data_IF_021792480297
#
_entry.id   IF_021792480297
#
_cell.length_a   1.000
_cell.length_b   1.000
_cell.length_c   1.000
_cell.angle_alpha   90.00
_cell.angle_beta   90.00
_cell.angle_gamma   90.00
#
_symmetry.space_group_name_H-M   'P 1'
#
loop_
_entity.id
_entity.type
_entity.pdbx_description
1 polymer ?
#
# COMPACT_ATOMS: atom_id res chain seq x y z
N UNK A 1 3.21 -10.48 9.44
CA UNK A 1 4.54 -9.65 9.31
C UNK A 1 4.41 -8.66 10.95
N UNK A 2 4.10 -9.17 12.27
CA UNK A 2 3.86 -8.34 12.93
C UNK A 2 4.57 -6.97 13.61
N UNK A 3 6.16 -7.84 13.83
CA UNK A 3 7.26 -7.07 14.23
C UNK A 3 7.34 -5.66 13.13
N UNK A 4 7.23 -6.02 11.94
CA UNK A 4 7.35 -4.85 11.10
C UNK A 4 6.16 -4.05 11.09
N UNK A 5 4.89 -4.13 11.03
CA UNK A 5 3.52 -3.71 11.16
C UNK A 5 3.66 -2.73 11.98
N UNK A 6 4.15 -3.03 13.50
CA UNK A 6 4.34 -2.57 15.15
C UNK A 6 5.20 -1.17 14.55
N UNK A 7 6.61 -1.75 14.25
CA UNK A 7 7.88 -0.89 14.07
C UNK A 7 6.98 0.56 12.97
N UNK A 8 6.22 0.41 12.03
CA UNK A 8 5.71 1.55 11.29
C UNK A 8 4.88 2.19 11.95
N UNK A 9 3.99 2.05 12.72
CA UNK A 9 3.43 2.72 13.81
C UNK A 9 2.41 2.74 13.05
N UNK A 10 1.64 1.97 13.14
CA UNK A 10 -0.38 1.32 12.49
C UNK A 10 -0.39 2.17 13.77
N UNK A 11 -0.78 1.79 15.02
CA UNK A 11 -1.31 2.19 16.03
C UNK A 11 -1.10 0.90 17.54
N UNK A 12 -1.49 1.58 18.70
CA UNK A 12 -1.04 1.02 20.12
C UNK A 12 -2.44 -0.26 19.87
N UNK A 13 -3.30 -0.50 19.20
CA UNK A 13 -4.07 -1.62 19.13
C UNK A 13 -3.89 -2.74 18.52
N UNK A 14 -3.38 -4.08 18.82
CA UNK A 14 -2.79 -5.29 18.80
C UNK A 14 -3.83 -5.64 17.55
N UNK A 15 -5.03 -5.84 17.68
CA UNK A 15 -5.83 -6.22 16.65
C UNK A 15 -5.48 -5.57 15.45
N UNK A 16 -5.80 -4.04 15.53
CA UNK A 16 -5.35 -3.28 13.89
C UNK A 16 -4.34 -3.83 13.54
N UNK A 17 -2.96 -3.74 14.23
CA UNK A 17 -1.37 -4.31 14.46
C UNK A 17 -1.23 -5.43 13.15
N UNK A 18 -2.31 -6.41 13.92
CA UNK A 18 -2.12 -7.43 13.70
C UNK A 18 -2.84 -7.62 11.54
N UNK A 19 -4.38 -7.00 12.14
CA UNK A 19 -4.48 -6.83 10.54
C UNK A 19 -3.87 -6.10 9.39
N UNK A 20 -3.13 -5.13 9.58
CA UNK A 20 -1.97 -4.17 8.85
C UNK A 20 -0.93 -5.91 8.54
N UNK A 21 -0.67 -6.36 9.82
CA UNK A 21 0.91 -7.57 9.31
C UNK A 21 0.17 -8.59 8.83
N UNK A 22 -1.29 -8.96 8.42
CA UNK A 22 -1.77 -10.10 7.33
C UNK A 22 -1.88 -9.39 6.61
N UNK A 23 -2.44 -8.16 5.95
CA UNK A 23 -2.35 -7.30 4.67
C UNK A 23 -1.00 -7.53 4.20
N UNK A 24 0.42 -7.08 4.63
CA UNK A 24 1.54 -7.23 4.55
C UNK A 24 2.23 -8.35 3.73
N UNK A 25 1.96 -9.25 4.96
CA UNK A 25 1.93 -11.13 4.22
C UNK A 25 1.65 -11.15 3.26
N UNK A 26 0.04 -11.02 3.12
CA UNK A 26 -0.68 -11.73 2.01
C UNK A 26 -0.31 -11.02 0.47
N UNK A 27 0.53 -9.35 0.68
CA UNK A 27 1.14 -9.19 -0.89
C UNK A 27 2.52 -9.98 -0.91
N UNK A 28 3.59 -10.11 -0.19
CA UNK A 28 4.38 -11.12 -0.06
C UNK A 28 4.29 -11.93 -1.27
N UNK A 29 3.57 -13.27 -0.13
CA UNK A 29 3.05 -14.34 -0.45
C UNK A 29 2.23 -14.76 -1.61
N UNK A 30 1.70 -13.69 -1.89
CA UNK A 30 0.44 -14.08 -3.08
C UNK A 30 0.45 -12.89 -3.70
N UNK A 31 -0.17 -11.24 -3.80
CA UNK A 31 0.03 -9.94 -4.23
C UNK A 31 -0.52 -9.16 -3.83
N UNK A 32 -0.28 -8.00 -4.02
CA UNK A 32 -0.54 -6.87 -3.63
C UNK A 32 -2.15 -6.37 -4.02
N UNK A 33 -3.00 -7.19 -5.26
CA UNK A 33 -3.97 -7.21 -5.49
C UNK A 33 -5.22 -7.68 -4.88
N UNK A 34 -4.91 -8.96 -3.91
CA UNK A 34 -5.59 -9.35 -3.24
C UNK A 34 -5.67 -8.75 -1.65
N UNK A 35 -4.24 -8.25 -1.44
CA UNK A 35 -4.41 -7.36 -0.08
C UNK A 35 -5.12 -6.24 -0.39
N UNK A 36 -4.67 -5.58 -0.97
CA UNK A 36 -5.84 -4.62 -1.44
C UNK A 36 -7.44 -4.76 -1.56
N UNK A 37 -7.92 -6.23 -2.05
CA UNK A 37 -9.10 -6.43 -1.51
C UNK A 37 -9.59 -6.71 -0.21
N UNK A 38 -8.48 -7.18 0.37
CA UNK A 38 -8.69 -7.34 1.97
C UNK A 38 -8.91 -6.57 2.40
N UNK A 39 -8.12 -5.24 1.84
CA UNK A 39 -8.36 -3.90 2.65
C UNK A 39 -9.41 -3.31 2.73
N UNK A 40 -10.17 -2.51 1.49
CA UNK A 40 -11.16 -2.82 1.18
C UNK A 40 -12.63 -2.79 1.88
N UNK A 41 -12.08 -4.81 1.95
CA UNK A 41 -12.95 -5.41 2.86
C UNK A 41 -13.18 -4.86 4.36
N UNK A 42 -11.86 -4.81 5.24
CA UNK A 42 -11.76 -4.03 6.57
C UNK A 42 -12.42 -2.55 6.83
N UNK A 43 -12.20 -2.33 5.41
CA UNK A 43 -12.11 -0.33 5.81
C UNK A 43 -13.58 -0.77 5.35
N UNK A 44 -14.44 -1.37 4.59
CA UNK A 44 -15.91 -1.10 4.59
C UNK A 44 -16.66 -1.54 5.69
N UNK A 45 -15.72 -2.54 6.61
CA UNK A 45 -16.06 -3.47 7.54
C UNK A 45 -17.37 -2.44 8.28
N UNK A 46 -18.81 -2.78 8.88
CA UNK A 46 -19.59 -1.95 9.71
C UNK A 46 -18.90 -2.02 11.27
N UNK A 47 -17.85 -2.53 11.71
CA UNK A 47 -17.92 -2.54 12.42
C UNK A 47 -16.00 -1.78 12.73
N UNK A 48 -15.90 -1.30 11.67
CA UNK A 48 -14.41 -0.35 11.54
C UNK A 48 -13.41 -0.95 12.39
N UNK A 49 -13.04 -2.05 11.77
CA UNK A 49 -11.70 -2.53 12.14
C UNK A 49 -10.09 -1.80 11.70
N UNK A 50 -9.91 -0.73 11.34
CA UNK A 50 -8.87 -0.17 10.69
C UNK A 50 -9.60 1.39 11.18
N UNK A 51 -8.78 2.10 12.07
CA UNK A 51 -8.92 3.02 12.22
C UNK A 51 -8.27 4.33 10.64
N UNK A 52 -8.51 5.33 10.58
CA UNK A 52 -7.74 5.96 9.35
C UNK A 52 -6.49 5.85 9.08
N UNK A 53 -5.43 6.52 9.88
CA UNK A 53 -3.80 6.21 10.04
C UNK A 53 -3.73 4.71 9.90
N UNK A 54 -4.15 3.33 10.18
CA UNK A 54 -3.80 2.53 9.77
C UNK A 54 -4.34 2.07 8.65
N UNK A 55 -5.49 2.35 7.94
CA UNK A 55 -5.72 2.10 6.22
C UNK A 55 -4.73 2.62 5.39
N UNK A 56 -4.26 4.24 6.03
CA UNK A 56 -3.40 5.23 5.71
C UNK A 56 -2.48 4.58 5.36
N UNK A 57 -1.33 3.73 6.17
CA UNK A 57 -0.36 2.95 6.57
C UNK A 57 -0.07 1.95 5.80
N UNK A 58 -1.21 1.27 5.82
CA UNK A 58 -1.44 -0.05 5.09
C UNK A 58 -1.27 -0.06 3.17
N UNK A 59 -2.62 1.05 3.27
CA UNK A 59 -2.29 1.37 1.64
C UNK A 59 -0.95 2.05 1.26
N UNK A 60 -0.04 2.62 1.78
CA UNK A 60 1.43 3.01 1.21
C UNK A 60 2.25 1.51 1.49
N UNK A 61 2.17 0.96 2.24
CA UNK A 61 2.71 -0.48 2.58
C UNK A 61 2.57 -1.79 1.55
N UNK A 62 1.30 -1.60 1.15
CA UNK A 62 0.65 -2.26 -0.29
C UNK A 62 1.17 -1.70 -1.53
N UNK A 63 1.66 -0.41 -1.51
CA UNK A 63 1.53 0.35 -2.60
C UNK A 63 3.21 -0.27 -3.44
N UNK A 64 3.30 -1.69 -3.90
CA UNK A 64 4.31 -1.47 -4.58
C UNK A 64 3.85 -3.17 -4.88
N UNK A 65 4.65 -4.06 -6.22
CA UNK A 65 4.88 -5.30 -6.81
C UNK A 65 5.75 -6.04 -6.18
N UNK A 66 6.62 -5.51 -4.80
CA UNK A 66 7.12 -6.70 -4.20
C UNK A 66 6.95 -7.57 -3.57
N UNK A 67 6.28 -8.97 -4.35
CA UNK A 67 5.58 -10.44 -4.52
C UNK A 67 6.46 -11.04 -5.10
N UNK A 68 6.40 -12.56 -4.26
CA UNK A 68 7.23 -13.61 -5.07
C UNK A 68 7.06 -14.10 -6.66
N UNK A 69 5.62 -13.78 -7.15
CA UNK A 69 5.55 -13.68 -8.80
C UNK A 69 5.91 -12.64 -9.77
N UNK A 70 6.67 -11.11 -8.69
CA UNK A 70 7.63 -10.44 -9.85
C UNK A 70 8.76 -11.00 -9.75
N UNK A 71 9.60 -11.79 -9.08
CA UNK A 71 10.85 -12.39 -9.66
C UNK A 71 10.53 -13.23 -11.00
N UNK A 72 9.34 -13.47 -11.22
CA UNK A 72 9.00 -14.22 -12.51
C UNK A 72 9.00 -13.39 -13.11
N UNK A 73 8.11 -12.30 -13.22
CA UNK A 73 7.79 -11.25 -14.25
C UNK A 73 8.72 -10.54 -14.58
N UNK A 74 9.98 -10.00 -13.62
CA UNK A 74 11.49 -9.61 -14.15
C UNK A 74 12.26 -10.71 -14.99
N UNK A 75 12.26 -11.26 -14.28
CA UNK A 75 13.39 -12.61 -15.20
C UNK A 75 12.96 -12.98 -16.38
N UNK A 76 11.52 -13.14 -16.79
CA UNK A 76 10.93 -13.27 -17.98
C UNK A 76 11.06 -11.42 -18.91
N UNK A 77 10.45 -10.77 -18.35
CA UNK A 77 10.49 -9.31 -19.27
C UNK A 77 12.15 -9.23 -19.41
N UNK A 78 13.02 -8.37 -18.21
CA UNK A 78 14.52 -8.37 -18.63
C UNK A 78 15.22 -9.61 -19.38
N UNK A 79 14.98 -10.60 -18.92
CA UNK A 79 15.72 -12.01 -19.46
C UNK A 79 15.52 -11.44 -20.81
N UNK A 80 14.43 -11.32 -21.27
CA UNK A 80 13.97 -11.32 -23.01
C UNK A 80 14.11 -10.40 -23.34
N UNK A 81 14.79 -9.42 -22.49
CA UNK A 81 15.02 -8.20 -23.22
C UNK A 81 16.55 -8.33 -23.13
N UNK A 82 17.43 -8.61 -22.17
CA UNK A 82 18.91 -8.31 -22.51
C UNK A 82 19.25 -10.08 -22.49
N UNK A 83 18.70 -11.01 -23.12
CA UNK A 83 19.40 -12.72 -23.15
C UNK A 83 21.02 -12.61 -22.02
N UNK A 84 21.82 -11.85 -22.57
CA UNK A 84 23.21 -12.24 -21.97
C UNK A 84 23.18 -11.86 -20.58
N UNK A 85 22.15 -10.82 -20.28
CA UNK A 85 22.01 -10.66 -18.57
C UNK A 85 21.34 -11.04 -17.89
N UNK A 86 20.72 -12.54 -18.44
CA UNK A 86 20.17 -13.60 -17.62
C UNK A 86 20.68 -13.44 -15.82
N UNK A 87 22.10 -14.39 -15.95
CA UNK A 87 22.75 -14.33 -14.75
C UNK A 87 22.45 -13.98 -14.07
N UNK A 88 23.56 -12.77 -13.85
CA UNK A 88 23.65 -11.58 -13.03
C UNK A 88 22.03 -11.53 -12.92
N UNK A 89 20.64 -11.32 -13.62
CA UNK A 89 19.48 -10.70 -13.12
C UNK A 89 19.18 -12.12 -11.88
N UNK A 90 19.31 -13.08 -12.40
CA UNK A 90 18.61 -13.87 -11.68
C UNK A 90 19.53 -14.47 -10.50
N UNK A 91 20.84 -13.95 -9.99
CA UNK A 91 21.67 -13.61 -8.78
C UNK A 91 20.85 -12.55 -8.13
N UNK A 92 20.38 -11.39 -8.60
CA UNK A 92 20.11 -10.09 -7.78
C UNK A 92 18.76 -9.69 -7.64
N UNK A 93 18.11 -10.40 -8.11
CA UNK A 93 16.60 -10.35 -8.22
C UNK A 93 15.92 -10.50 -7.11
N UNK A 94 16.20 -11.34 -6.39
CA UNK A 94 16.11 -11.21 -4.72
C UNK A 94 16.05 -10.47 -3.84
N UNK A 95 17.42 -10.15 -4.00
CA UNK A 95 18.06 -8.78 -2.97
C UNK A 95 17.28 -7.24 -3.61
N UNK A 96 16.73 -7.53 -5.12
CA UNK A 96 15.68 -6.50 -5.78
C UNK A 96 14.32 -6.46 -5.09
N UNK A 97 14.22 -7.35 -5.08
CA UNK A 97 12.66 -7.88 -4.31
C UNK A 97 12.35 -7.20 -2.78
N UNK A 98 13.60 -7.64 -1.96
CA UNK A 98 13.51 -7.19 -0.49
C UNK A 98 13.87 -5.89 -0.79
N UNK A 99 14.63 -5.09 -1.39
CA UNK A 99 15.00 -3.77 -1.88
C UNK A 99 13.46 -3.21 -2.47
N UNK A 100 12.42 -3.82 -2.45
CA UNK A 100 11.31 -3.68 -3.13
C UNK A 100 10.35 -3.06 -2.22
N UNK A 101 10.54 -4.52 -1.09
CA UNK A 101 9.31 -4.47 0.03
C UNK A 101 9.82 -3.16 0.97
N UNK A 102 11.14 -2.98 1.42
CA UNK A 102 12.15 -2.12 2.18
C UNK A 102 11.36 -0.78 1.95
N UNK A 103 11.53 -0.31 0.50
CA UNK A 103 10.82 1.14 0.01
C UNK A 103 9.35 1.15 0.26
N UNK A 104 8.35 -0.09 0.26
CA UNK A 104 6.76 0.26 0.35
C UNK A 104 6.67 0.68 1.87
N UNK A 105 7.89 -0.04 3.11
CA UNK A 105 7.55 -0.04 4.40
C UNK A 105 7.84 1.71 4.66
N UNK A 106 8.93 1.91 3.82
CA UNK A 106 9.49 3.01 4.43
C UNK A 106 8.91 3.96 4.01
N UNK A 107 7.97 4.32 2.75
CA UNK A 107 7.21 4.90 2.43
C UNK A 107 5.96 5.06 3.34
N UNK A 108 5.25 3.99 3.58
CA UNK A 108 4.05 4.06 4.96
C UNK A 108 4.52 4.30 6.10
N UNK A 109 6.01 4.01 7.04
CA UNK A 109 6.50 4.66 7.93
C UNK A 109 6.39 6.27 7.71
N UNK A 110 7.07 7.14 6.43
CA UNK A 110 6.96 8.54 6.17
C UNK A 110 5.36 8.57 6.07
N UNK A 111 4.17 8.01 5.24
CA UNK A 111 2.95 8.28 6.08
C UNK A 111 2.84 8.59 6.92
N UNK A 112 2.97 7.76 8.22
CA UNK A 112 2.54 7.53 9.51
C UNK A 112 3.16 8.78 10.22
N UNK A 113 4.45 8.68 9.62
CA UNK A 113 5.25 10.51 10.47
C UNK A 113 4.62 11.94 9.96
N UNK A 114 4.13 11.40 8.83
CA UNK A 114 3.71 13.31 8.10
C UNK A 114 2.58 13.89 8.62
N UNK A 115 1.41 12.43 8.13
CA UNK A 115 -0.13 12.85 8.44
C UNK A 115 -0.61 12.20 9.76
N UNK A 116 -0.82 13.46 10.34
CA UNK A 116 -1.01 13.61 11.63
C UNK A 116 -2.87 13.40 11.91
N UNK A 117 -4.05 13.81 10.66
CA UNK A 117 -5.26 13.48 11.08
C UNK A 117 -5.83 12.85 9.86
N UNK A 118 -5.55 12.03 9.72
CA UNK A 118 -5.98 10.86 8.04
C UNK A 118 -7.46 10.76 8.03
N UNK A 119 -8.24 11.58 6.66
CA UNK A 119 -9.81 11.11 7.02
C UNK A 119 -10.11 9.51 6.14
N UNK A 120 -11.15 9.06 6.60
CA UNK A 120 -11.01 7.38 5.69
C UNK A 120 -12.31 8.20 4.82
N UNK A 121 -12.33 8.43 3.24
CA UNK A 121 -13.47 8.29 2.95
C UNK A 121 -14.57 7.47 2.52
N UNK A 122 -15.51 7.18 2.92
CA UNK A 122 -16.55 6.23 2.79
C UNK A 122 -17.53 6.53 1.56
N UNK A 123 -18.02 5.62 0.42
CA UNK A 123 -18.80 6.17 -0.36
C UNK A 123 -20.20 6.86 0.29
N UNK A 124 -20.42 6.38 1.96
CA UNK A 124 -21.57 7.47 2.51
C UNK A 124 -21.13 8.44 2.79
N UNK A 125 -20.21 9.45 2.56
CA UNK A 125 -19.39 10.49 3.13
C UNK A 125 -18.45 11.47 2.29
N UNK A 126 -19.01 10.73 0.98
CA UNK A 126 -17.64 11.16 -0.21
C UNK A 126 -18.31 12.64 -0.05
N UNK A 127 -19.46 13.53 0.07
CA UNK A 127 -19.80 14.79 -0.17
C UNK A 127 -19.42 15.52 0.60
N UNK A 128 -19.23 15.58 1.97
CA UNK A 128 -18.91 16.58 3.04
C UNK A 128 -17.75 16.95 3.67
N UNK A 129 -17.18 16.00 3.86
CA UNK A 129 -15.13 15.91 3.95
C UNK A 129 -14.41 15.71 3.43
N UNK A 130 -14.81 14.77 2.48
CA UNK A 130 -13.75 13.96 1.23
C UNK A 130 -13.36 14.88 -0.26
N UNK A 131 -12.21 14.74 -0.28
CA UNK A 131 -11.92 15.56 -1.73
C UNK A 131 -12.88 15.19 -2.82
N UNK A 132 -14.02 16.49 -3.05
CA UNK A 132 -14.95 16.50 -3.83
C UNK A 132 -14.65 16.81 -5.29
N UNK A 133 -13.84 16.36 -6.26
CA UNK A 133 -13.37 16.44 -7.82
C UNK A 133 -14.36 17.44 -8.11
N UNK A 134 -15.70 17.22 -8.26
CA UNK A 134 -17.00 18.68 -8.41
C UNK A 134 -16.62 19.59 -8.05
N UNK A 135 -16.33 20.02 -6.60
CA UNK A 135 -16.08 21.23 -5.82
C UNK A 135 -14.56 21.64 -6.73
N UNK A 136 -13.76 20.81 -6.82
CA UNK A 136 -12.45 21.29 -7.16
C UNK A 136 -12.51 22.22 -8.76
N UNK A 137 -13.35 21.19 -9.39
CA UNK A 137 -13.51 21.59 -10.92
C UNK A 137 -14.12 22.97 -10.81
N UNK A 138 -15.31 22.79 -10.48
CA UNK A 138 -16.06 24.31 -9.58
C UNK A 138 -15.38 25.43 -9.67
N UNK A 139 -14.39 25.41 -8.80
CA UNK A 139 -13.23 26.40 -8.09
C UNK A 139 -12.30 26.59 -9.42
N UNK A 140 -11.62 25.96 -9.97
CA UNK A 140 -10.92 25.71 -11.78
C UNK A 140 -11.87 26.50 -12.44
N UNK A 141 -12.84 26.30 -12.85
CA UNK A 141 -14.32 27.29 -13.86
C UNK A 141 -14.22 29.02 -13.26
N UNK A 142 -14.35 28.80 -12.15
CA UNK A 142 -14.36 29.96 -11.52
C UNK A 142 -13.14 31.30 -11.23
N UNK A 143 -11.84 30.47 -11.70
CA UNK A 143 -10.35 31.78 -11.52
C UNK A 143 -10.39 31.84 -13.04
N UNK A 144 -10.65 31.37 -14.19
CA UNK A 144 -11.30 31.76 -15.97
C UNK A 144 -12.01 32.76 -15.99
N UNK A 145 -12.77 33.64 -15.18
CA UNK A 145 -13.55 34.84 -15.21
C UNK A 145 -12.70 36.34 -14.34
#
# INVERSE_FOLDING_TARGET
MFPVAFVMGVTSDVQETLHVARLIGTKTAVNEFIAYKKLGDLISSPSQKLSPRSAMIATYALCGFSNFCTIGIALGILGGLAPSKKQVLSETIFRALLTGCVCCLYTATLAGILAHDPELCRPSNAAMTCFSIANELNKSTSISK
#
